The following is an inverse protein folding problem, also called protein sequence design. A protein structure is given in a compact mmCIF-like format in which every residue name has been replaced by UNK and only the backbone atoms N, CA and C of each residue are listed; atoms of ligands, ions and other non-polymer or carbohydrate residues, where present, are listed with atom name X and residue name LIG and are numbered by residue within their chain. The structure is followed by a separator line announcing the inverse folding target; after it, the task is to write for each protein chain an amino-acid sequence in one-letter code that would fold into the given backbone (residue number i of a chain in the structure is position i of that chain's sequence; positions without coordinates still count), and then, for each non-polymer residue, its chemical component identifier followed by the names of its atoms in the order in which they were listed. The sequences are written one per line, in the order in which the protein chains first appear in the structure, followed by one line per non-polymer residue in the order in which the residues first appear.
data_IF_849454151145
#
_entry.id   IF_849454151145
#
_cell.length_a   1.000
_cell.length_b   1.000
_cell.length_c   1.000
_cell.angle_alpha   90.00
_cell.angle_beta   90.00
_cell.angle_gamma   90.00
#
_symmetry.space_group_name_H-M   'P 1'
#
loop_
_entity.id
_entity.type
_entity.pdbx_description
1 polymer ?
#
# COMPACT_ATOMS: atom_id res chain seq x y z
N UNK A 1 10.47 -4.66 -10.49
CA UNK A 1 11.28 -4.85 -9.96
C UNK A 1 11.66 -3.74 -9.25
N UNK A 2 11.08 -3.21 -8.98
CA UNK A 2 11.61 -1.60 -7.93
C UNK A 2 12.42 -0.64 -8.24
N UNK A 3 12.92 -0.93 -9.35
CA UNK A 3 14.53 0.29 -9.39
C UNK A 3 13.90 1.21 -10.47
N UNK A 4 14.20 2.25 -10.29
CA UNK A 4 13.72 3.37 -11.12
C UNK A 4 14.16 3.45 -12.37
N UNK A 5 15.70 3.35 -12.48
CA UNK A 5 16.69 3.03 -13.57
C UNK A 5 15.80 2.09 -14.65
N UNK A 6 15.66 0.66 -14.13
CA UNK A 6 15.20 0.16 -15.24
C UNK A 6 13.66 0.47 -15.15
N UNK A 7 12.78 1.23 -14.90
CA UNK A 7 11.71 1.85 -15.61
C UNK A 7 11.82 2.89 -16.10
N UNK A 8 12.78 3.64 -15.89
CA UNK A 8 13.08 4.59 -16.78
C UNK A 8 13.26 4.34 -18.16
N UNK A 9 13.97 3.26 -18.30
CA UNK A 9 14.59 2.55 -19.30
C UNK A 9 13.32 1.90 -20.59
N UNK A 10 12.69 0.82 -19.80
CA UNK A 10 10.93 0.66 -20.08
C UNK A 10 10.60 1.37 -20.61
N UNK A 11 9.96 2.50 -20.28
CA UNK A 11 9.04 3.41 -20.15
C UNK A 11 9.28 4.46 -21.56
N UNK A 12 11.28 4.51 -21.92
CA UNK A 12 11.71 4.94 -23.05
C UNK A 12 11.67 4.23 -24.35
N UNK A 13 11.64 3.02 -23.80
CA UNK A 13 11.45 1.75 -24.89
C UNK A 13 10.00 1.91 -25.57
N UNK A 14 9.12 2.22 -24.53
CA UNK A 14 7.52 2.20 -24.87
C UNK A 14 7.17 3.32 -25.57
N UNK A 15 8.04 4.26 -25.30
CA UNK A 15 8.18 5.65 -26.20
C UNK A 15 8.33 5.53 -27.40
N UNK A 16 9.61 4.89 -27.73
CA UNK A 16 9.99 4.51 -29.02
C UNK A 16 8.93 3.64 -29.74
N UNK A 17 8.98 2.95 -29.42
CA UNK A 17 7.78 2.02 -29.85
C UNK A 17 6.64 2.51 -30.38
N UNK A 18 6.13 3.48 -29.66
CA UNK A 18 5.36 3.86 -30.35
C UNK A 18 3.64 3.63 -30.13
N UNK A 19 3.77 2.83 -28.60
CA UNK A 19 2.53 1.91 -28.24
C UNK A 19 1.60 3.13 -27.93
N UNK A 20 0.09 2.46 -27.66
CA UNK A 20 -0.93 3.59 -28.13
C UNK A 20 -1.40 3.73 -26.14
N UNK A 21 -1.20 3.09 -25.55
CA UNK A 21 -1.08 3.40 -23.74
C UNK A 21 -0.25 2.70 -22.54
N UNK A 22 0.28 3.18 -21.62
CA UNK A 22 1.15 3.08 -20.91
C UNK A 22 0.22 2.60 -19.51
N UNK A 23 0.19 1.51 -18.99
CA UNK A 23 -0.01 0.77 -17.79
C UNK A 23 0.99 0.89 -17.13
N UNK A 24 1.08 2.30 -15.77
CA UNK A 24 2.13 2.48 -14.91
C UNK A 24 1.49 1.55 -13.71
N UNK A 25 2.27 0.18 -12.68
CA UNK A 25 1.54 -0.40 -11.99
C UNK A 25 2.32 0.57 -11.03
N UNK A 26 2.19 1.21 -9.56
CA UNK A 26 2.63 2.07 -8.50
C UNK A 26 3.09 3.24 -8.52
N UNK A 27 3.66 4.00 -7.68
CA UNK A 27 4.20 5.25 -7.87
C UNK A 27 5.43 5.04 -8.83
N UNK A 28 6.20 4.80 -8.11
CA UNK A 28 7.47 4.78 -9.03
C UNK A 28 7.35 4.48 -10.85
N UNK A 29 6.66 3.44 -11.55
CA UNK A 29 6.59 3.60 -12.65
C UNK A 29 5.73 4.61 -13.02
N UNK A 30 4.97 4.58 -12.44
CA UNK A 30 3.90 5.87 -13.01
C UNK A 30 4.86 7.76 -13.13
N UNK A 31 5.65 7.84 -11.97
CA UNK A 31 6.46 8.76 -11.98
C UNK A 31 7.97 8.60 -12.92
N UNK A 32 8.14 7.29 -13.50
CA UNK A 32 8.87 7.02 -14.70
C UNK A 32 7.82 7.21 -15.81
N UNK A 33 7.03 7.16 -16.17
CA UNK A 33 6.12 6.99 -17.13
C UNK A 33 6.00 8.33 -17.75
N UNK A 34 6.11 9.54 -16.74
CA UNK A 34 5.15 10.55 -17.03
C UNK A 34 6.67 11.35 -16.76
N UNK A 35 7.69 10.85 -16.90
CA UNK A 35 8.86 12.14 -17.38
C UNK A 35 9.14 11.34 -18.93
N UNK A 36 8.90 10.27 -19.09
CA UNK A 36 9.03 9.80 -20.63
C UNK A 36 8.52 10.47 -21.19
N UNK A 37 6.99 10.29 -21.12
CA UNK A 37 6.02 10.97 -22.29
C UNK A 37 5.19 11.99 -21.73
N UNK A 38 4.52 12.74 -22.91
CA UNK A 38 3.76 14.05 -22.23
C UNK A 38 2.09 13.50 -23.74
N UNK A 39 2.29 12.59 -24.03
CA UNK A 39 1.58 12.42 -25.64
C UNK A 39 1.09 11.18 -25.10
N UNK A 40 1.64 10.11 -25.05
CA UNK A 40 1.16 8.98 -24.47
C UNK A 40 0.01 8.71 -23.63
N UNK A 41 -1.22 8.32 -23.39
CA UNK A 41 -1.72 8.42 -22.62
C UNK A 41 -1.34 7.03 -21.51
N UNK A 42 -1.14 7.66 -19.79
CA UNK A 42 -0.91 6.95 -19.28
C UNK A 42 -1.72 6.73 -18.19
N UNK A 43 -1.86 5.12 -17.97
CA UNK A 43 -3.19 4.90 -16.52
C UNK A 43 -2.32 3.87 -15.53
N UNK A 44 -1.88 4.77 -14.45
CA UNK A 44 -1.98 4.71 -13.16
C UNK A 44 -2.95 3.77 -12.28
N UNK A 45 -2.09 2.19 -11.95
CA UNK A 45 -3.02 1.49 -10.64
C UNK A 45 -2.24 1.82 -9.60
N UNK A 46 -2.37 1.17 -8.93
CA UNK A 46 -1.94 0.84 -7.32
C UNK A 46 -1.30 1.85 -6.81
N UNK A 47 -1.70 3.37 -6.94
CA UNK A 47 -0.75 4.80 -7.06
C UNK A 47 -1.31 5.23 -5.92
N UNK A 48 -0.59 5.34 -4.74
CA UNK A 48 -1.46 6.46 -3.52
C UNK A 48 -1.96 7.35 -3.53
N UNK A 49 -1.23 7.82 -4.20
CA UNK A 49 -1.46 9.76 -3.77
C UNK A 49 -1.00 10.13 -5.48
N UNK A 50 -1.70 10.65 -6.18
CA UNK A 50 -1.42 11.63 -7.63
C UNK A 50 -0.94 12.42 -7.49
N UNK A 51 -1.29 13.56 -6.93
CA UNK A 51 -0.87 15.06 -6.41
C UNK A 51 0.68 14.71 -6.18
N UNK A 52 1.09 14.18 -4.99
CA UNK A 52 2.36 13.82 -4.12
C UNK A 52 3.12 13.17 -5.44
N UNK A 53 2.80 12.21 -6.43
CA UNK A 53 3.48 11.16 -7.00
C UNK A 53 4.07 12.05 -8.33
N UNK A 54 3.18 12.86 -8.78
CA UNK A 54 3.59 14.17 -10.29
C UNK A 54 3.51 15.14 -9.89
N UNK A 55 3.59 15.54 -8.59
CA UNK A 55 4.14 17.19 -7.75
C UNK A 55 3.00 17.94 -8.64
N UNK A 56 1.66 17.63 -8.16
CA UNK A 56 0.47 18.51 -8.34
C UNK A 56 0.01 19.43 -7.52
N UNK A 57 0.60 20.74 -7.10
CA UNK A 57 0.22 21.86 -5.80
C UNK A 57 -1.71 22.00 -6.30
N UNK A 58 -2.14 22.21 -7.22
CA UNK A 58 -3.65 22.58 -7.13
C UNK A 58 -4.76 21.16 -7.53
N UNK A 59 -4.72 20.09 -6.40
CA UNK A 59 -5.36 19.07 -6.99
C UNK A 59 -6.84 19.24 -7.40
N UNK A 60 -7.26 19.00 -8.01
CA UNK A 60 -8.86 18.97 -8.45
C UNK A 60 -9.42 17.80 -8.38
N UNK A 61 -9.02 16.69 -8.32
CA UNK A 61 -9.13 14.97 -8.47
C UNK A 61 -8.94 14.62 -10.05
N UNK A 62 -8.34 15.38 -11.03
CA UNK A 62 -7.96 14.72 -11.90
C UNK A 62 -6.66 15.14 -12.13
N UNK A 63 -5.63 14.82 -12.85
CA UNK A 63 -4.14 15.26 -13.20
C UNK A 63 -4.13 16.15 -13.72
N UNK A 64 -5.19 17.01 -14.70
CA UNK A 64 -4.77 17.70 -15.98
C UNK A 64 -4.31 17.60 -17.62
N UNK A 65 -2.83 16.27 -17.11
CA UNK A 65 -2.14 15.47 -17.87
C UNK A 65 -2.93 14.45 -18.94
N UNK A 66 -1.88 14.19 -19.54
CA UNK A 66 -2.31 13.13 -20.04
C UNK A 66 -2.39 11.55 -19.10
N UNK A 67 -2.72 11.69 -18.35
CA UNK A 67 -2.90 10.63 -17.13
C UNK A 67 -3.65 10.61 -16.17
N UNK A 68 -4.30 9.24 -16.03
CA UNK A 68 -5.24 9.17 -15.15
C UNK A 68 -5.14 8.07 -14.36
N UNK A 69 -5.95 6.85 -13.73
CA UNK A 69 -6.25 5.78 -13.65
C UNK A 69 -6.90 5.71 -12.39
N UNK A 70 -6.29 4.75 -10.58
CA UNK A 70 -6.75 4.36 -9.65
C UNK A 70 -6.05 4.58 -8.92
N UNK A 71 -6.85 4.74 -7.68
CA UNK A 71 -5.70 4.85 -6.32
C UNK A 71 -6.13 3.76 -5.24
N UNK A 72 -4.67 3.40 -4.96
CA UNK A 72 -4.99 2.00 -3.37
C UNK A 72 -4.53 2.91 -2.07
N UNK A 73 -4.86 4.37 -2.22
CA UNK A 73 -5.30 4.75 -0.92
C UNK A 73 -5.60 3.42 0.59
N UNK A 74 -5.06 3.43 0.99
CA UNK A 74 -5.46 2.33 1.78
C UNK A 74 -6.73 3.09 3.26
N UNK A 75 -7.58 3.01 3.71
CA UNK A 75 -8.52 3.56 4.68
C UNK A 75 -7.65 3.29 6.43
N UNK A 76 -6.77 4.78 6.21
CA UNK A 76 -5.83 4.62 7.18
C UNK A 76 -6.39 4.58 8.59
N UNK A 77 -7.82 6.06 8.30
CA UNK A 77 -8.36 6.00 9.23
C UNK A 77 -8.99 4.76 10.12
N UNK A 78 -9.90 4.29 9.42
CA UNK A 78 -10.26 2.42 9.74
C UNK A 78 -8.94 1.77 10.39
N UNK A 79 -7.79 1.36 9.83
CA UNK A 79 -6.83 0.62 9.86
C UNK A 79 -6.54 1.59 11.71
N UNK A 80 -6.16 2.55 11.92
CA UNK A 80 -5.50 3.11 13.16
C UNK A 80 -7.32 2.77 14.26
N UNK A 81 -8.09 2.68 13.89
CA UNK A 81 -9.71 2.78 14.69
C UNK A 81 -9.06 1.13 15.35
N UNK A 82 -9.36 0.28 14.00
CA UNK A 82 -9.13 -1.35 14.31
C UNK A 82 -8.13 -2.03 14.84
N UNK A 83 -7.02 -1.18 15.06
CA UNK A 83 -5.76 -1.45 15.77
C UNK A 83 -5.90 -1.21 17.63
N UNK A 84 -7.17 -0.53 17.36
CA UNK A 84 -7.74 0.42 18.79
C UNK A 84 -8.42 -0.71 19.29
N UNK A 85 -9.39 -0.89 18.52
CA UNK A 85 -10.63 -1.86 19.17
C UNK A 85 -10.05 -3.69 19.40
N UNK A 86 -8.72 -3.65 18.38
CA UNK A 86 -8.38 -4.93 18.50
C UNK A 86 -7.37 -4.82 20.37
N UNK A 87 -6.39 -3.65 20.29
CA UNK A 87 -5.59 -3.53 21.58
C UNK A 87 -5.95 -2.36 21.87
N UNK A 88 -6.93 -1.90 22.83
CA UNK A 88 -7.25 -1.18 23.71
C UNK A 88 -6.51 -0.25 24.46
N UNK A 89 -5.72 -1.01 24.81
CA UNK A 89 -4.53 -0.65 25.92
C UNK A 89 -3.10 -0.33 25.40
N UNK A 90 -3.16 -0.15 23.38
CA UNK A 90 -2.00 0.00 22.70
C UNK A 90 -1.85 1.37 23.27
N UNK A 91 -0.52 1.86 22.91
CA UNK A 91 -0.14 3.13 23.47
C UNK A 91 0.79 3.88 22.40
N UNK A 92 1.81 2.91 21.59
CA UNK A 92 2.94 3.07 20.94
C UNK A 92 2.86 2.58 19.74
N UNK A 93 3.02 3.11 18.78
CA UNK A 93 2.96 2.20 17.25
C UNK A 93 4.20 2.37 16.73
N UNK A 94 4.75 1.69 16.01
CA UNK A 94 5.90 1.82 15.27
C UNK A 94 5.63 1.16 13.82
N UNK A 95 5.84 2.67 13.19
CA UNK A 95 5.48 3.03 11.50
C UNK A 95 6.62 2.46 10.85
N UNK A 96 6.23 1.52 10.10
CA UNK A 96 7.24 0.62 9.22
C UNK A 96 7.27 0.51 8.35
N UNK A 97 8.29 1.42 7.31
CA UNK A 97 8.30 1.51 5.68
C UNK A 97 9.40 2.15 5.51
N UNK A 98 9.81 1.94 4.21
CA UNK A 98 10.68 2.36 3.12
C UNK A 98 10.67 4.12 3.06
N UNK A 99 11.66 4.90 3.13
CA UNK A 99 11.96 6.10 3.22
C UNK A 99 12.40 6.27 2.32
N UNK A 100 12.65 5.86 1.04
CA UNK A 100 12.90 5.88 -0.14
C UNK A 100 11.53 6.28 -1.30
N UNK A 101 10.18 5.40 -0.69
CA UNK A 101 9.17 5.64 -1.37
C UNK A 101 8.04 6.99 -0.68
N UNK A 102 7.69 7.57 -1.95
CA UNK A 102 6.94 8.66 -1.55
C UNK A 102 5.30 8.27 -1.37
N UNK A 103 5.18 7.27 -1.68
CA UNK A 103 3.72 7.22 -1.35
C UNK A 103 3.75 6.41 0.33
N UNK A 104 4.34 6.06 0.76
CA UNK A 104 5.07 5.46 2.15
C UNK A 104 5.08 6.68 3.30
N UNK A 105 5.83 7.62 2.58
CA UNK A 105 5.79 8.87 3.38
C UNK A 105 4.51 9.68 3.62
N UNK A 106 3.62 9.92 2.68
CA UNK A 106 2.40 9.71 2.51
C UNK A 106 1.62 9.31 3.55
N UNK A 107 1.46 8.25 3.20
CA UNK A 107 0.49 7.69 4.25
C UNK A 107 0.88 7.30 5.80
N UNK A 108 2.59 7.67 6.01
CA UNK A 108 2.72 7.74 7.14
C UNK A 108 2.29 9.16 8.01
N UNK A 109 2.21 10.58 7.01
CA UNK A 109 1.80 11.08 7.23
C UNK A 109 0.81 11.31 8.17
N UNK A 110 -0.33 10.70 7.19
CA UNK A 110 -1.46 10.67 7.35
C UNK A 110 -1.67 9.68 8.66
N UNK A 111 -0.95 8.31 8.54
CA UNK A 111 -1.46 7.52 10.49
C UNK A 111 -0.93 8.33 11.46
N UNK A 112 -0.16 9.05 11.48
CA UNK A 112 0.99 10.03 12.62
C UNK A 112 -0.59 10.36 12.95
N UNK A 113 -1.60 11.29 11.76
CA UNK A 113 -2.25 11.92 12.50
C UNK A 113 -3.24 11.69 13.22
N UNK A 114 -3.79 10.20 12.43
CA UNK A 114 -4.72 9.14 13.17
C UNK A 114 -4.37 8.86 14.40
N UNK A 115 -3.25 8.12 14.45
CA UNK A 115 -2.65 7.90 16.10
C UNK A 115 -2.74 8.91 16.61
N UNK A 116 -2.18 10.20 16.58
CA UNK A 116 -2.63 11.07 17.47
C UNK A 116 -4.28 11.66 17.57
N UNK A 117 -4.64 11.38 16.84
CA UNK A 117 -6.33 11.17 17.25
C UNK A 117 -6.92 10.66 18.34
N UNK A 118 -6.46 9.20 18.27
CA UNK A 118 -6.72 7.93 18.75
C UNK A 118 -5.78 8.07 20.13
N UNK A 119 -5.06 9.31 20.45
CA UNK A 119 -4.03 8.98 21.72
C UNK A 119 -3.09 8.13 21.83
N UNK A 120 -2.82 7.59 20.42
CA UNK A 120 -1.26 7.10 20.19
C UNK A 120 -0.36 7.92 20.08
N UNK A 121 1.25 7.72 20.57
CA UNK A 121 2.34 7.89 19.96
C UNK A 121 2.71 6.89 18.79
N UNK A 122 3.52 7.67 17.98
CA UNK A 122 4.16 6.94 16.97
C UNK A 122 5.67 7.38 16.97
N UNK A 123 6.45 5.77 16.48
CA UNK A 123 7.95 5.88 15.90
C UNK A 123 8.43 5.47 14.78
N UNK A 124 9.21 5.99 14.35
CA UNK A 124 9.38 5.60 12.85
C UNK A 124 10.47 4.76 12.49
N UNK A 125 9.65 3.40 11.83
CA UNK A 125 11.00 2.23 12.11
C UNK A 125 11.12 2.20 10.12
N UNK A 126 12.10 2.93 10.23
CA UNK A 126 12.45 3.10 8.01
C UNK A 126 13.45 1.65 7.75
N UNK A 127 13.54 1.40 6.90
CA UNK A 127 14.19 0.71 6.09
C UNK A 127 14.55 1.94 4.84
N UNK A 128 15.73 1.89 4.32
CA UNK A 128 16.09 1.79 2.89
C UNK A 128 16.51 0.62 1.74
N UNK A 129 16.82 -0.21 2.09
CA UNK A 129 16.65 -1.66 1.59
C UNK A 129 16.83 -2.84 2.14
N UNK A 130 16.56 -3.77 1.20
CA UNK A 130 15.77 -5.12 1.76
C UNK A 130 16.18 -6.03 3.39
N UNK A 131 17.46 -5.62 2.93
CA UNK A 131 19.04 -6.02 3.79
C UNK A 131 18.16 -5.75 5.65
N UNK A 132 17.82 -4.64 5.79
CA UNK A 132 18.17 -3.68 7.05
C UNK A 132 16.34 -4.31 7.57
N UNK A 133 15.32 -4.76 6.95
CA UNK A 133 14.32 -4.89 7.64
C UNK A 133 14.13 -6.16 8.58
N UNK A 134 14.63 -6.98 8.61
CA UNK A 134 15.04 -7.71 9.51
C UNK A 134 15.28 -6.90 11.15
N UNK A 135 16.72 -5.98 11.13
CA UNK A 135 17.14 -5.51 12.17
C UNK A 135 16.27 -4.26 12.75
N UNK A 136 15.79 -3.70 11.69
CA UNK A 136 14.84 -2.67 12.06
C UNK A 136 13.55 -3.05 12.77
N UNK A 137 12.83 -4.16 12.36
CA UNK A 137 11.86 -4.63 13.34
C UNK A 137 12.05 -5.34 14.36
N UNK A 138 13.11 -5.84 14.54
CA UNK A 138 13.88 -6.44 15.79
C UNK A 138 14.30 -5.06 16.67
N UNK A 139 14.57 -4.44 16.44
CA UNK A 139 14.52 -3.16 16.94
C UNK A 139 13.83 -2.68 17.78
N UNK A 140 11.99 -2.46 17.69
CA UNK A 140 11.28 -2.29 17.54
C UNK A 140 10.55 -3.56 19.03
N UNK A 141 11.46 -4.32 19.22
CA UNK A 141 11.07 -5.61 20.45
C UNK A 141 11.13 -4.12 21.68
N UNK A 142 9.97 -4.37 22.54
CA UNK A 142 10.11 -3.80 24.16
C UNK A 142 9.62 -2.29 23.99
N UNK A 143 9.71 -1.93 22.54
CA UNK A 143 9.63 -0.02 22.42
C UNK A 143 8.12 0.38 21.82
N UNK A 144 7.60 -0.93 21.11
CA UNK A 144 6.37 -0.87 20.72
C UNK A 144 5.18 -1.77 21.01
N UNK A 145 4.20 -1.19 21.01
CA UNK A 145 2.79 -2.00 21.32
C UNK A 145 2.11 -2.68 20.11
N UNK A 146 2.22 -2.02 19.05
CA UNK A 146 2.31 -3.07 17.79
C UNK A 146 2.99 -2.52 16.49
N UNK A 147 2.82 -2.95 15.27
CA UNK A 147 3.49 -2.39 14.15
C UNK A 147 2.40 -2.44 13.05
N UNK A 148 2.51 -1.29 12.74
CA UNK A 148 1.86 -0.89 11.03
C UNK A 148 2.05 -0.45 9.99
N UNK A 149 2.42 -0.90 9.14
CA UNK A 149 2.79 -0.13 7.55
C UNK A 149 1.83 -0.39 6.53
N UNK A 150 1.87 0.76 5.88
CA UNK A 150 1.44 1.43 4.68
C UNK A 150 0.91 0.41 3.45
N UNK A 151 0.85 0.86 1.99
CA UNK A 151 0.89 -0.10 1.11
C UNK A 151 2.43 0.22 0.87
N UNK A 152 3.73 -0.18 0.82
CA UNK A 152 4.87 -0.15 0.97
C UNK A 152 5.39 -1.38 -0.17
N UNK A 153 6.09 -1.01 -0.59
CA UNK A 153 6.52 -2.01 -1.88
C UNK A 153 7.53 -3.10 -1.44
N UNK A 154 8.51 -2.07 -0.72
CA UNK A 154 9.79 -2.91 0.22
C UNK A 154 9.33 -3.86 1.17
N UNK A 155 8.15 -3.31 2.18
CA UNK A 155 8.31 -4.14 2.78
C UNK A 155 6.77 -5.00 2.85
N UNK A 156 6.45 -4.77 1.30
CA UNK A 156 5.38 -6.29 1.00
C UNK A 156 6.13 -7.37 0.05
N UNK A 157 6.97 -6.79 -0.41
CA UNK A 157 8.17 -7.88 -1.02
C UNK A 157 9.12 -8.64 0.66
N UNK A 158 9.28 -8.15 1.38
CA UNK A 158 10.18 -8.86 2.57
C UNK A 158 8.87 -8.85 3.81
N UNK A 159 7.73 -9.09 3.37
CA UNK A 159 6.49 -9.36 4.37
C UNK A 159 6.85 -10.46 5.09
N UNK A 160 7.51 -11.78 4.88
CA UNK A 160 7.82 -12.97 5.19
C UNK A 160 8.62 -12.82 6.44
N UNK A 161 10.23 -11.89 6.36
CA UNK A 161 10.77 -11.57 7.35
C UNK A 161 10.34 -10.51 8.64
N UNK A 162 9.23 -9.54 8.21
CA UNK A 162 8.74 -8.69 8.96
C UNK A 162 8.04 -9.74 9.68
N UNK A 163 6.70 -10.27 9.17
CA UNK A 163 6.00 -11.03 9.96
C UNK A 163 6.21 -12.69 10.58
N UNK A 164 7.60 -12.60 10.59
CA UNK A 164 8.55 -13.68 11.52
C UNK A 164 8.59 -13.40 12.67
N UNK A 165 9.55 -12.21 12.29
CA UNK A 165 10.46 -11.42 13.57
C UNK A 165 9.11 -10.71 14.55
N UNK A 166 8.06 -9.90 13.56
CA UNK A 166 7.25 -9.63 14.52
C UNK A 166 6.47 -10.84 15.30
N UNK A 167 6.16 -11.61 14.63
CA UNK A 167 5.15 -12.94 15.14
C UNK A 167 6.26 -13.32 16.49
N UNK A 168 7.59 -13.89 16.06
CA UNK A 168 8.41 -13.99 17.18
C UNK A 168 8.53 -13.14 18.63
N UNK A 169 8.76 -11.79 18.14
CA UNK A 169 8.39 -10.62 18.74
C UNK A 169 7.14 -10.83 19.86
N UNK A 170 6.43 -11.13 19.36
CA UNK A 170 4.48 -10.98 20.06
C UNK A 170 4.26 -9.41 19.53
N UNK A 171 4.71 -9.03 18.50
CA UNK A 171 4.07 -7.37 18.43
C UNK A 171 3.14 -7.61 17.51
N UNK A 172 1.75 -7.36 17.22
CA UNK A 172 0.61 -6.94 16.38
C UNK A 172 1.21 -5.90 15.08
N UNK A 173 0.99 -6.84 14.13
CA UNK A 173 1.44 -5.89 12.85
C UNK A 173 0.24 -6.15 11.79
N UNK A 174 -0.37 -4.79 12.16
CA UNK A 174 -1.27 -4.52 11.17
C UNK A 174 -0.56 -3.83 9.85
N UNK A 175 -1.36 -3.84 8.92
CA UNK A 175 -0.88 -3.80 7.83
C UNK A 175 -2.08 -3.40 6.57
N UNK A 176 -1.81 -2.77 5.56
CA UNK A 176 -1.89 -1.63 4.63
C UNK A 176 -3.27 -2.59 3.74
N UNK A 177 -3.03 -3.72 3.41
CA UNK A 177 -3.82 -4.73 2.46
C UNK A 177 -3.52 -6.33 2.64
N UNK A 178 -4.34 -6.75 1.68
CA UNK A 178 -4.81 -8.30 1.73
C UNK A 178 -3.17 -9.07 1.74
N UNK A 179 -2.63 -8.88 0.84
CA UNK A 179 -1.40 -9.58 0.70
C UNK A 179 -0.35 -9.51 1.15
N UNK A 180 -0.37 -8.30 2.50
CA UNK A 180 0.34 -8.58 3.50
C UNK A 180 0.17 -9.09 4.80
N UNK A 181 -1.27 -9.10 4.36
CA UNK A 181 -1.86 -9.80 5.95
C UNK A 181 -2.15 -11.22 5.27
N UNK A 182 -2.44 -11.93 4.29
CA UNK A 182 -2.26 -13.07 4.12
C UNK A 182 -0.61 -13.54 3.91
N UNK A 183 0.62 -12.35 4.31
CA UNK A 183 2.04 -12.74 4.31
C UNK A 183 1.86 -12.94 5.09
N UNK A 184 1.31 -12.86 6.50
CA UNK A 184 1.71 -13.26 7.96
C UNK A 184 0.94 -12.16 8.44
N UNK A 185 1.00 -10.42 7.80
CA UNK A 185 -0.10 -9.48 9.05
C UNK A 185 -1.08 -10.05 9.85
N UNK A 186 -1.14 -9.38 11.00
CA UNK A 186 -2.79 -9.42 11.49
C UNK A 186 -4.12 -9.33 11.23
N UNK A 187 -3.86 -7.97 10.37
CA UNK A 187 -5.25 -7.42 10.22
C UNK A 187 -4.82 -6.43 9.28
N UNK A 188 -6.08 -6.14 8.25
CA UNK A 188 -6.34 -4.34 6.99
C UNK A 188 -7.43 -4.65 7.14
N UNK A 189 -7.93 -3.47 6.89
CA UNK A 189 -9.15 -2.83 6.03
C UNK A 189 -8.19 -2.17 4.91
N UNK A 190 -8.51 -3.59 3.62
CA UNK A 190 -7.41 -3.79 2.58
C UNK A 190 -8.27 -3.34 1.39
N UNK A 191 -7.25 -2.41 0.63
CA UNK A 191 -7.89 -2.42 -0.92
C UNK A 191 -7.86 -3.94 -1.75
N UNK A 192 -8.37 -4.69 -2.45
CA UNK A 192 -8.44 -4.85 -3.53
C UNK A 192 -8.14 -5.10 -4.84
N UNK A 193 -7.30 -5.10 -4.91
CA UNK A 193 -6.04 -5.24 -6.12
C UNK A 193 -6.55 -5.71 -7.33
N UNK A 194 -7.51 -6.67 -7.24
CA UNK A 194 -7.92 -7.19 -8.17
C UNK A 194 -9.20 -6.71 -8.86
N UNK A 195 -9.70 -6.06 -7.89
CA UNK A 195 -11.25 -5.10 -8.14
C UNK A 195 -10.49 -3.47 -8.92
N UNK A 196 -9.36 -3.33 -8.06
CA UNK A 196 -8.38 -2.12 -9.00
C UNK A 196 -8.38 -2.00 -10.20
N UNK A 197 -7.78 -3.34 -10.23
CA UNK A 197 -7.08 -3.54 -11.72
C UNK A 197 -7.91 -3.53 -12.71
N UNK A 198 -9.98 -4.10 -12.27
CA UNK A 198 -10.55 -3.85 -12.94
C UNK A 198 -11.48 -2.90 -13.87
N UNK A 199 -10.99 -1.94 -12.37
CA UNK A 199 -11.39 -0.74 -12.48
C UNK A 199 -10.78 0.02 -13.57
N UNK A 200 -9.39 0.06 -13.24
CA UNK A 200 -8.18 0.57 -14.19
C UNK A 200 -8.46 0.02 -15.55
N UNK A 201 -8.76 -1.19 -15.99
CA UNK A 201 -9.03 -1.51 -16.94
C UNK A 201 -10.10 -1.47 -18.14
N UNK A 202 -11.39 -0.78 -17.67
CA UNK A 202 -12.83 0.01 -17.83
C UNK A 202 -12.06 1.35 -18.35
N UNK A 203 -11.17 1.95 -17.87
CA UNK A 203 -10.65 3.33 -18.20
C UNK A 203 -9.81 3.06 -19.27
N UNK A 204 -8.79 1.84 -19.38
CA UNK A 204 -8.04 1.93 -20.75
C UNK A 204 -9.46 1.45 -21.89
N UNK A 205 -9.97 0.80 -21.46
CA UNK A 205 -11.00 0.89 -23.16
C UNK A 205 -11.79 1.99 -23.14
N UNK A 206 -12.14 3.08 -22.74
CA UNK A 206 -12.71 4.03 -22.68
C UNK A 206 -11.58 4.83 -23.23
N UNK A 207 -10.27 4.97 -22.75
CA UNK A 207 -9.32 5.68 -23.86
C UNK A 207 -8.68 5.14 -24.98
N UNK A 208 -8.58 3.73 -25.44
CA UNK A 208 -8.16 3.24 -26.62
C UNK A 208 -9.69 3.38 -27.24
N UNK A 209 -10.53 3.17 -27.05
CA UNK A 209 -11.71 3.56 -27.90
C UNK A 209 -12.15 5.01 -28.67
N UNK A 210 -11.18 6.05 -27.82
CA UNK A 210 -11.04 7.37 -28.19
C UNK A 210 -12.65 7.99 -27.42
N UNK A 211 -12.91 7.19 -26.53
CA UNK A 211 -14.50 7.99 -25.81
C UNK A 211 -14.01 8.52 -24.28
N UNK A 212 -12.76 8.66 -24.18
CA UNK A 212 -12.28 9.61 -22.93
C UNK A 212 -10.89 9.95 -23.18
N UNK A 213 -10.67 11.17 -22.76
CA UNK A 213 -9.31 11.34 -22.78
C UNK A 213 -8.82 11.24 -21.13
N UNK A 214 -7.12 10.93 -20.97
CA UNK A 214 -7.09 10.95 -19.37
C UNK A 214 -6.93 12.37 -18.63
N UNK A 215 -6.57 13.78 -19.38
CA UNK A 215 -6.80 14.63 -18.73
C UNK A 215 -7.96 15.40 -17.91
N UNK A 216 -8.95 14.80 -18.62
CA UNK A 216 -10.29 15.02 -18.27
C UNK A 216 -11.10 14.14 -17.31
N UNK A 217 -10.49 12.88 -17.02
CA UNK A 217 -10.69 11.72 -16.28
C UNK A 217 -10.15 11.84 -14.59
N UNK A 218 -10.98 11.74 -13.94
CA UNK A 218 -10.44 11.65 -12.46
C UNK A 218 -10.18 10.41 -12.02
N UNK A 219 -9.43 10.68 -11.19
CA UNK A 219 -8.28 9.38 -10.25
C UNK A 219 -9.61 8.80 -9.85
N UNK A 220 -10.19 7.03 -10.01
CA UNK A 220 -10.87 6.62 -9.24
C UNK A 220 -10.41 5.97 -7.93
N UNK A 221 -11.07 6.11 -6.72
CA UNK A 221 -10.69 4.99 -5.68
C UNK A 221 -11.69 3.71 -5.62
N UNK A 222 -11.46 2.80 -4.68
CA UNK A 222 -11.88 2.08 -4.72
C UNK A 222 -13.18 2.02 -3.34
N UNK A 223 -14.17 2.08 -3.67
CA UNK A 223 -15.45 2.33 -2.86
C UNK A 223 -15.75 1.39 -1.27
N UNK A 224 -15.05 0.93 -1.48
CA UNK A 224 -15.24 0.08 0.04
C UNK A 224 -13.77 -0.98 0.29
N UNK A 225 -13.41 -0.92 1.27
CA UNK A 225 -12.28 -1.54 1.68
C UNK A 225 -12.80 -2.37 2.48
N UNK A 226 -11.94 -4.53 2.30
CA UNK A 226 -12.80 -5.35 3.12
C UNK A 226 -11.74 -5.69 4.71
N UNK A 227 -12.44 -5.71 5.24
CA UNK A 227 -11.92 -6.34 6.72
C UNK A 227 -11.35 -7.84 6.46
N UNK A 228 -9.87 -8.03 6.61
CA UNK A 228 -9.46 -9.12 6.55
C UNK A 228 -8.58 -9.34 7.96
N UNK A 229 -8.71 -10.67 7.98
CA UNK A 229 -7.57 -10.80 9.64
C UNK A 229 -6.81 -12.64 9.32
N UNK A 230 -6.13 -12.83 9.79
CA UNK A 230 -5.10 -13.67 9.71
C UNK A 230 -5.19 -14.77 10.82
N UNK A 231 -6.23 -15.95 10.87
CA UNK A 231 -6.13 -16.38 11.93
C UNK A 231 -4.63 -17.20 12.37
N UNK A 232 -3.89 -17.60 11.31
CA UNK A 232 -2.93 -18.15 12.14
C UNK A 232 -1.84 -16.96 12.70
N UNK A 233 -2.04 -15.80 12.69
CA UNK A 233 -1.22 -14.83 13.33
C UNK A 233 -2.35 -14.32 14.37
N UNK A 234 -3.31 -14.22 14.28
CA UNK A 234 -4.34 -14.30 15.81
C UNK A 234 -3.57 -15.88 16.52
N UNK A 235 -3.82 -16.70 16.26
CA UNK A 235 -3.40 -18.08 17.11
C UNK A 235 -2.23 -17.66 17.31
N UNK A 236 -1.07 -17.57 16.92
CA UNK A 236 0.45 -17.51 17.13
C UNK A 236 0.71 -16.26 18.54
N UNK A 237 -0.01 -15.15 18.31
CA UNK A 237 -0.03 -13.62 19.68
C UNK A 237 -1.32 -13.96 20.09
N UNK A 238 -2.14 -15.49 20.51
CA UNK A 238 -2.91 -15.42 21.19
C UNK A 238 -3.90 -14.51 21.56
N UNK A 239 -4.65 -13.88 20.06
CA UNK A 239 -4.89 -12.82 20.50
C UNK A 239 -6.89 -13.09 20.26
N UNK A 240 -7.54 -12.84 21.23
CA UNK A 240 -9.30 -12.75 21.34
C UNK A 240 -9.90 -11.37 20.37
N UNK A 241 -10.28 -12.02 19.21
CA UNK A 241 -10.67 -11.34 18.43
C UNK A 241 -12.12 -10.27 18.74
N UNK A 242 -12.32 -9.28 18.66
CA UNK A 242 -13.69 -8.98 19.50
C UNK A 242 -14.64 -9.18 18.14
N UNK A 243 -16.20 -9.90 18.78
CA UNK A 243 -16.77 -10.44 17.88
C UNK A 243 -17.75 -9.65 16.82
N UNK A 244 -17.94 -8.49 16.70
CA UNK A 244 -17.76 -7.59 15.95
C UNK A 244 -17.40 -7.51 14.85
N UNK A 245 -15.62 -7.46 14.84
CA UNK A 245 -14.94 -7.41 13.98
C UNK A 245 -15.03 -8.93 12.90
N UNK A 246 -14.69 -9.73 14.59
CA UNK A 246 -14.90 -11.77 13.75
C UNK A 246 -16.59 -11.82 13.03
N UNK A 247 -17.40 -11.33 13.01
CA UNK A 247 -18.95 -11.39 11.93
C UNK A 247 -18.66 -10.43 10.69
N UNK A 248 -17.69 -9.24 10.50
CA UNK A 248 -17.39 -8.65 9.76
C UNK A 248 -16.33 -9.04 8.60
N UNK A 249 -15.33 -9.86 9.34
CA UNK A 249 -14.09 -10.21 8.93
C UNK A 249 -13.76 -11.12 8.06
N UNK A 250 -13.28 -11.39 6.51
CA UNK A 250 -13.41 -12.43 5.92
C UNK A 250 -11.86 -12.66 6.31
N UNK A 251 -11.91 -14.35 6.96
CA UNK A 251 -10.96 -14.55 7.59
C UNK A 251 -9.41 -15.40 6.51
N UNK A 252 -8.50 -15.26 6.78
CA UNK A 252 -7.14 -15.86 5.90
C UNK A 252 -6.55 -16.21 6.59
N UNK A 253 -5.43 -17.61 5.76
CA UNK A 253 -4.30 -17.95 6.55
C UNK A 253 -2.97 -17.78 5.58
N UNK A 254 -2.07 -17.51 6.67
CA UNK A 254 -0.62 -17.47 6.45
C UNK A 254 -0.68 -18.12 5.05
N UNK A 255 -0.18 -17.79 3.73
CA UNK A 255 0.33 -18.51 2.54
C UNK A 255 1.58 -18.66 2.41
N UNK A 256 2.37 -19.68 2.50
CA UNK A 256 3.69 -20.10 2.76
C UNK A 256 4.43 -19.92 0.88
N UNK A 257 4.63 -18.88 0.65
CA UNK A 257 5.52 -19.16 -0.75
C UNK A 257 5.75 -20.25 -0.76
N UNK A 258 5.35 -20.85 -2.24
CA UNK A 258 5.96 -22.08 -2.85
C UNK A 258 6.92 -21.63 -3.42
N UNK A 259 8.35 -22.03 -2.62
CA UNK A 259 9.45 -22.02 -3.92
C UNK A 259 9.30 -22.50 -5.52
N UNK A 260 8.41 -21.90 -6.10
CA UNK A 260 8.58 -22.06 -7.63
C UNK A 260 9.23 -20.99 -8.41
N UNK A 261 10.65 -21.32 -8.68
CA UNK A 261 11.71 -21.12 -9.37
C UNK A 261 11.41 -19.96 -10.51
#
# INVERSE_FOLDING_TARGET
QGEQTTAATICNGFVSDGVDLILANATSPLQSAAAATTSIPILGTSVTDYATALEISDWSGATGRNISGTSDLAPIEEQEAMLKELFPDVKQVGLLYCSAEANSKFQVGLAKKEAKKLGLTTVDATVSESSEIRQVVESLKGKVDAIYSPTDNMIAAGINTVSMVANEAKIPFIVAEEGMCTGGGLATYGVNYYKLGQQTAKQAVKILEGKAEPKDMPIEYQENADLIINKDTVKTLGIKIPEKLKKEAKMVTTQKKTDKE
#
